data_IF_063690052675
#
_entry.id   IF_063690052675
#
_cell.length_a   1.000
_cell.length_b   1.000
_cell.length_c   1.000
_cell.angle_alpha   90.00
_cell.angle_beta   90.00
_cell.angle_gamma   90.00
#
_symmetry.space_group_name_H-M   'P 1'
#
loop_
_entity.id
_entity.type
_entity.pdbx_description
1 polymer ?
#
# COMPACT_ATOMS: atom_id res chain seq x y z
N UNK A 1 -0.82 -14.08 8.97
CA UNK A 1 -1.52 -13.03 9.65
C UNK A 1 -0.72 -11.55 8.92
N UNK A 2 -1.92 -10.38 8.51
CA UNK A 2 -1.29 -8.78 8.32
C UNK A 2 -0.56 -8.30 9.56
N UNK A 3 0.63 -7.98 9.53
CA UNK A 3 1.12 -7.37 10.76
C UNK A 3 0.33 -6.31 10.95
N UNK A 4 0.30 -5.84 12.47
CA UNK A 4 -0.50 -4.83 12.66
C UNK A 4 0.56 -3.06 12.63
N UNK A 5 0.04 -1.98 12.89
CA UNK A 5 0.87 -0.73 12.89
C UNK A 5 1.80 -1.07 14.32
N UNK A 6 1.66 -1.43 15.21
CA UNK A 6 1.82 -1.32 16.93
C UNK A 6 2.79 -2.42 16.45
N UNK A 7 2.50 -3.51 15.70
CA UNK A 7 4.34 -4.60 15.62
C UNK A 7 5.46 -3.85 14.45
N UNK A 8 4.11 -3.31 13.48
CA UNK A 8 5.80 -2.51 12.78
C UNK A 8 6.54 -2.08 13.29
N UNK A 9 5.99 -0.99 14.07
CA UNK A 9 6.72 0.67 14.42
C UNK A 9 7.87 -0.27 15.71
N UNK A 10 7.41 -1.48 16.20
CA UNK A 10 8.34 -1.61 17.17
C UNK A 10 9.32 -2.60 16.70
N UNK A 11 9.21 -3.02 15.64
CA UNK A 11 10.26 -3.67 14.63
C UNK A 11 11.21 -2.37 13.79
N UNK A 12 10.72 -1.59 13.15
CA UNK A 12 11.08 -0.28 12.51
C UNK A 12 11.86 0.54 13.09
N UNK A 13 11.08 1.09 14.24
CA UNK A 13 11.57 1.89 14.97
C UNK A 13 13.65 2.08 15.73
N UNK A 14 13.69 0.74 16.02
CA UNK A 14 14.92 0.47 16.70
C UNK A 14 16.03 0.69 15.27
N UNK A 15 15.61 0.31 14.63
CA UNK A 15 16.35 0.40 13.27
C UNK A 15 16.57 1.49 12.37
N UNK A 16 15.22 2.46 12.14
CA UNK A 16 15.69 4.44 12.11
C UNK A 16 16.47 4.57 13.21
N UNK A 17 16.03 4.50 14.50
CA UNK A 17 17.07 5.20 16.08
C UNK A 17 18.72 4.70 15.23
N UNK A 18 18.59 3.37 15.15
CA UNK A 18 20.63 2.93 15.09
C UNK A 18 21.27 4.19 13.84
N UNK A 19 20.65 3.86 12.54
CA UNK A 19 20.99 4.60 11.14
C UNK A 19 19.93 5.45 10.90
N UNK A 20 19.68 6.55 11.02
CA UNK A 20 18.27 7.63 10.49
C UNK A 20 18.31 7.55 9.35
N UNK A 21 19.78 8.13 8.47
CA UNK A 21 19.80 8.17 7.26
C UNK A 21 19.63 7.55 6.85
N UNK A 22 20.02 5.92 6.49
CA UNK A 22 20.05 4.80 6.08
C UNK A 22 18.84 4.21 5.58
N UNK A 23 18.37 3.83 6.65
CA UNK A 23 16.83 3.86 7.15
C UNK A 23 15.61 4.83 6.26
N UNK A 24 15.70 6.12 6.57
CA UNK A 24 15.06 6.74 5.38
C UNK A 24 15.07 6.97 4.47
N UNK A 25 16.51 6.83 3.74
CA UNK A 25 16.81 6.27 2.24
C UNK A 25 15.81 5.57 1.55
N UNK A 26 16.00 4.46 2.82
CA UNK A 26 15.27 2.46 1.91
C UNK A 26 13.83 3.14 2.18
N UNK A 27 13.47 3.97 3.21
CA UNK A 27 12.05 4.02 3.32
C UNK A 27 11.35 4.77 2.08
N UNK A 28 12.21 5.96 1.86
CA UNK A 28 11.67 7.12 0.72
C UNK A 28 11.77 6.14 -0.57
N UNK A 29 12.82 5.36 -1.03
CA UNK A 29 12.74 4.51 -1.96
C UNK A 29 11.64 3.76 -2.23
N UNK A 30 11.27 2.61 -0.85
CA UNK A 30 9.89 2.06 -1.05
C UNK A 30 8.69 3.08 -0.99
N UNK A 31 8.59 4.52 -0.31
CA UNK A 31 7.41 5.05 -0.93
C UNK A 31 7.22 5.83 -2.56
N UNK A 32 8.17 5.75 -2.45
CA UNK A 32 8.00 6.86 -4.25
C UNK A 32 7.76 5.67 -4.94
N UNK A 33 8.10 4.65 -5.05
CA UNK A 33 7.95 3.54 -5.53
C UNK A 33 6.15 3.04 -5.39
N UNK A 34 5.64 2.93 -4.07
CA UNK A 34 4.22 2.80 -3.92
C UNK A 34 3.40 3.74 -4.73
N UNK A 35 3.99 5.21 -4.38
CA UNK A 35 3.61 5.97 -4.96
C UNK A 35 3.64 5.86 -6.63
N UNK A 36 4.18 5.23 -7.51
CA UNK A 36 3.90 5.30 -8.72
C UNK A 36 3.04 4.18 -9.24
N UNK A 37 2.74 3.43 -8.22
CA UNK A 37 1.75 2.39 -8.78
C UNK A 37 0.65 3.24 -9.32
N UNK A 38 0.21 3.10 -10.68
CA UNK A 38 -1.08 3.25 -10.95
C UNK A 38 -2.40 2.26 -11.04
N UNK A 39 -3.55 3.30 -11.48
CA UNK A 39 -4.43 1.64 -11.31
C UNK A 39 -4.34 0.48 -12.32
N UNK A 40 -4.78 -0.51 -12.30
CA UNK A 40 -4.62 -1.49 -12.48
C UNK A 40 -3.16 -1.95 -12.58
N UNK A 41 -2.23 -1.03 -12.45
CA UNK A 41 -0.35 -1.80 -12.47
C UNK A 41 -0.44 -2.58 -11.19
N UNK A 42 0.64 -3.28 -10.95
CA UNK A 42 1.04 -4.65 -9.84
C UNK A 42 2.83 -3.65 -9.74
N UNK A 43 3.22 -3.86 -8.94
CA UNK A 43 4.64 -3.55 -8.55
C UNK A 43 4.83 -4.96 -7.77
N UNK A 44 5.91 -6.26 -8.47
CA UNK A 44 6.30 -7.44 -8.24
C UNK A 44 7.49 -6.94 -7.21
N UNK A 45 7.86 -7.64 -5.99
CA UNK A 45 8.48 -6.74 -4.78
C UNK A 45 9.95 -7.60 -5.58
N UNK A 46 10.12 -8.52 -6.09
CA UNK A 46 11.39 -9.68 -6.56
C UNK A 46 11.89 -8.75 -7.27
N UNK A 47 11.64 -7.72 -8.35
CA UNK A 47 11.73 -7.61 -9.20
C UNK A 47 12.51 -6.10 -8.78
N UNK A 48 11.96 -5.50 -7.37
CA UNK A 48 12.69 -3.94 -6.86
C UNK A 48 13.68 -4.08 -5.99
N UNK A 49 13.82 -5.36 -5.39
CA UNK A 49 14.49 -6.08 -3.83
C UNK A 49 15.38 -7.33 -4.02
N UNK A 50 15.94 -7.27 -3.07
CA UNK A 50 17.16 -8.61 -3.21
C UNK A 50 16.31 -9.42 -2.07
N UNK A 51 16.70 -10.72 -2.35
CA UNK A 51 16.08 -11.57 -0.73
C UNK A 51 16.30 -11.10 0.43
N UNK A 52 17.90 -10.70 0.64
CA UNK A 52 18.22 -9.74 2.09
C UNK A 52 17.14 -8.58 2.06
N UNK A 53 16.51 -8.26 1.75
CA UNK A 53 15.89 -7.11 1.63
C UNK A 53 14.19 -6.73 1.77
N UNK A 54 14.08 -8.04 1.05
CA UNK A 54 12.67 -8.08 0.90
C UNK A 54 12.02 -8.20 1.92
N UNK A 55 12.31 -8.99 3.31
CA UNK A 55 11.27 -8.44 4.54
C UNK A 55 11.18 -6.86 4.65
N UNK A 56 12.58 -6.56 4.79
CA UNK A 56 12.24 -5.18 4.74
C UNK A 56 11.48 -4.25 4.33
N UNK A 57 11.80 -4.58 2.91
CA UNK A 57 10.46 -3.60 1.55
C UNK A 57 9.39 -4.11 2.22
N UNK A 58 9.00 -5.18 2.56
CA UNK A 58 7.63 -5.40 3.04
C UNK A 58 7.04 -5.33 4.00
N UNK A 59 7.91 -4.80 5.62
CA UNK A 59 7.28 -3.67 6.55
C UNK A 59 7.60 -2.30 6.17
N UNK A 60 8.22 -2.21 5.47
CA UNK A 60 7.60 -0.84 5.04
C UNK A 60 7.07 -0.35 4.06
N UNK A 61 6.46 -1.43 3.53
CA UNK A 61 5.24 -1.24 2.56
C UNK A 61 3.89 -1.29 3.33
N UNK A 62 3.97 -2.39 4.43
CA UNK A 62 3.13 -2.36 4.91
C UNK A 62 2.18 -1.52 5.99
N UNK A 63 3.75 -0.68 6.65
CA UNK A 63 3.29 0.67 7.14
C UNK A 63 3.09 1.59 6.68
N UNK A 64 3.65 2.16 5.40
CA UNK A 64 2.97 2.96 4.32
C UNK A 64 1.42 2.86 4.24
N UNK A 65 1.30 1.74 3.39
CA UNK A 65 -0.22 1.08 3.18
C UNK A 65 -1.49 1.36 4.36
N UNK A 66 -1.05 0.89 5.70
CA UNK A 66 -1.78 0.90 6.66
C UNK A 66 -2.18 2.41 6.88
N UNK A 67 -1.11 3.29 6.60
CA UNK A 67 -1.47 4.81 6.85
C UNK A 67 -2.01 5.35 6.38
N UNK A 68 -1.90 4.95 4.77
CA UNK A 68 -2.18 5.39 3.74
C UNK A 68 -4.02 5.21 4.11
N UNK A 69 -4.22 3.90 4.14
CA UNK A 69 -5.63 3.59 4.30
C UNK A 69 -6.40 4.36 5.75
N UNK A 70 -5.32 4.34 6.75
CA UNK A 70 -6.31 4.81 7.63
C UNK A 70 -6.71 6.76 7.40
N UNK A 71 -5.76 7.28 6.19
CA UNK A 71 -6.32 8.90 6.06
C UNK A 71 -7.63 9.05 4.75
N UNK A 72 -8.26 7.41 3.70
CA UNK A 72 -8.31 7.52 2.44
C UNK A 72 -10.04 7.12 2.98
N UNK A 73 -11.26 7.67 2.36
CA UNK A 73 -12.23 6.71 2.86
C UNK A 73 -12.57 5.57 1.87
N UNK A 74 -13.62 4.73 2.57
CA UNK A 74 -13.71 3.79 1.71
C UNK A 74 -14.07 3.69 0.28
N UNK A 75 -14.51 4.77 -0.18
CA UNK A 75 -14.02 4.71 -1.94
C UNK A 75 -13.17 5.23 -2.11
N UNK A 76 -12.18 5.47 -1.92
CA UNK A 76 -10.70 5.79 -2.83
C UNK A 76 -10.14 4.64 -3.00
N UNK A 77 -9.21 5.13 -3.89
CA UNK A 77 -8.01 3.87 -4.57
C UNK A 77 -7.40 3.47 -3.40
N UNK A 78 -7.08 2.02 -2.78
CA UNK A 78 -6.10 1.26 -2.13
C UNK A 78 -5.22 0.38 -2.72
N UNK A 79 -3.71 0.96 -1.83
CA UNK A 79 -2.81 -0.05 -1.94
C UNK A 79 -3.00 -1.64 -1.18
N UNK A 80 -3.22 -3.05 -2.05
CA UNK A 80 -3.23 -3.95 -1.27
C UNK A 80 -2.07 -4.48 -1.51
N UNK A 81 -1.43 -5.89 -0.82
CA UNK A 81 -0.50 -6.67 -1.09
C UNK A 81 -1.88 -7.71 -1.90
N UNK A 82 -1.03 -9.04 -2.35
CA UNK A 82 -0.74 -9.93 -2.83
C UNK A 82 -1.18 -11.28 -1.50
N UNK A 83 -2.16 -12.09 -1.33
CA UNK A 83 -2.07 -12.60 -0.05
C UNK A 83 -0.80 -13.64 -0.07
N UNK A 84 0.80 -13.61 -0.62
CA UNK A 84 1.17 -14.45 -0.43
C UNK A 84 2.39 -13.21 -0.22
N UNK A 85 2.04 -11.67 -0.48
CA UNK A 85 3.05 -10.54 -0.24
C UNK A 85 4.17 -10.64 -1.70
N UNK A 86 4.04 -11.35 -2.08
CA UNK A 86 4.60 -11.21 -3.31
C UNK A 86 4.37 -10.10 -4.64
N UNK A 87 3.38 -9.58 -4.57
CA UNK A 87 2.98 -8.37 -5.14
C UNK A 87 2.19 -6.83 -4.70
N UNK A 88 2.40 -5.76 -4.73
CA UNK A 88 1.24 -4.75 -4.63
C UNK A 88 0.31 -4.35 -5.58
N UNK A 89 -0.93 -3.94 -5.38
CA UNK A 89 -1.47 -3.35 -6.80
C UNK A 89 -2.19 -2.00 -5.67
N UNK A 90 -2.71 -1.36 -6.38
CA UNK A 90 -3.92 -0.16 -6.74
C UNK A 90 -5.12 -0.36 -7.14
N UNK A 91 -5.69 -0.93 -5.73
CA UNK A 91 -7.65 -1.66 -6.09
C UNK A 91 -7.82 0.14 -6.75
N UNK A 92 -8.97 -0.08 -7.79
CA UNK A 92 -9.84 0.98 -8.42
C UNK A 92 -10.90 1.62 -7.05
N UNK A 93 -10.98 2.49 -6.99
CA UNK A 93 -12.30 3.02 -6.46
C UNK A 93 -13.53 2.60 -6.47
N UNK A 94 -14.03 2.09 -5.45
CA UNK A 94 -15.44 1.80 -5.45
C UNK A 94 -16.80 2.70 -6.48
N UNK A 95 -16.66 2.48 -7.26
CA UNK A 95 -18.17 3.29 -8.61
C UNK A 95 -19.53 2.26 -7.89
N UNK A 96 -20.12 3.06 -7.35
CA UNK A 96 -21.38 2.97 -6.67
C UNK A 96 -22.79 2.48 -8.47
N UNK A 97 -23.41 1.53 -8.13
CA UNK A 97 -23.63 1.53 -10.00
C UNK A 97 -25.08 2.33 -9.62
N UNK A 98 -25.56 3.19 -11.11
CA UNK A 98 -26.32 4.34 -11.27
C UNK A 98 -27.53 3.72 -10.86
N UNK A 99 -28.25 4.60 -9.82
CA UNK A 99 -29.33 4.43 -9.34
C UNK A 99 -30.52 4.02 -10.48
N UNK A 100 -31.40 3.02 -10.28
CA UNK A 100 -32.41 2.64 -11.07
C UNK A 100 -33.48 3.89 -11.51
N UNK A 101 -33.34 4.67 -12.32
CA UNK A 101 -34.63 5.68 -12.59
C UNK A 101 -35.73 4.88 -13.76
N UNK A 102 -36.45 4.87 -13.29
CA UNK A 102 -37.98 4.27 -13.97
C UNK A 102 -38.15 5.31 -14.86
N UNK A 103 -38.32 5.12 -15.72
CA UNK A 103 -38.48 6.35 -16.87
C UNK A 103 -39.54 7.10 -16.76
N UNK A 104 -39.43 8.04 -16.91
CA UNK A 104 -40.93 8.85 -16.23
C UNK A 104 -41.23 8.75 -18.01
N UNK A 105 -42.59 8.35 -17.92
CA UNK A 105 -42.77 8.49 -19.34
C UNK A 105 -43.82 9.53 -19.52
N UNK A 106 -42.84 10.16 -20.53
CA UNK A 106 -43.35 11.81 -21.39
C UNK A 106 -44.66 11.38 -21.61
N UNK A 107 -45.75 12.26 -21.15
CA UNK A 107 -47.07 12.22 -21.43
C UNK A 107 -47.02 13.44 -22.66
#
# INVERSE_FOLDING_TARGET
>A
MAPTYSELVKELYPLYEQEPTRFMHFYNAVYMKLLSIQEDEVLRIADHCSKKTMNMFIKVASLFIIEDTCRKSITDDLLEFSDDYSMIKRCCKFIPSRPYRKGEKRL
#
